data_IF_777540168138
#
_entry.id   IF_777540168138
#
_cell.length_a   1.000
_cell.length_b   1.000
_cell.length_c   1.000
_cell.angle_alpha   90.00
_cell.angle_beta   90.00
_cell.angle_gamma   90.00
#
_symmetry.space_group_name_H-M   'P 1'
#
loop_
_entity.id
_entity.type
_entity.pdbx_description
1 polymer ?
#
# COMPACT_ATOMS: atom_id res chain seq x y z
N UNK A 1 10.16 -33.82 -30.61
CA UNK A 1 8.77 -33.37 -29.70
C UNK A 1 8.90 -31.99 -29.22
N UNK A 2 7.73 -31.48 -29.21
CA UNK A 2 7.59 -30.04 -29.43
C UNK A 2 7.43 -29.89 -27.53
N UNK A 3 7.82 -28.65 -27.31
CA UNK A 3 7.41 -27.97 -25.81
C UNK A 3 6.27 -28.43 -25.09
N UNK A 4 5.63 -29.96 -24.00
CA UNK A 4 4.74 -30.11 -23.00
C UNK A 4 4.74 -29.33 -22.33
N UNK A 5 5.49 -28.61 -21.69
CA UNK A 5 5.71 -28.29 -20.19
C UNK A 5 5.66 -26.60 -20.29
N UNK A 6 4.72 -26.17 -19.81
CA UNK A 6 4.32 -24.87 -19.63
C UNK A 6 5.11 -23.68 -18.35
N UNK A 7 5.65 -24.09 -17.19
CA UNK A 7 6.45 -23.11 -16.89
C UNK A 7 7.63 -22.94 -16.89
N UNK A 8 8.28 -22.06 -17.41
CA UNK A 8 9.70 -21.39 -17.39
C UNK A 8 10.25 -21.61 -16.02
N UNK A 9 9.97 -21.37 -15.05
CA UNK A 9 10.02 -21.49 -13.42
C UNK A 9 10.25 -22.90 -12.99
N UNK A 10 10.68 -23.16 -12.03
CA UNK A 10 11.00 -23.86 -11.02
C UNK A 10 10.91 -23.85 -9.80
N UNK A 11 10.37 -24.39 -8.30
CA UNK A 11 10.48 -23.66 -7.55
C UNK A 11 9.50 -22.85 -7.13
N UNK A 12 9.73 -21.78 -5.80
CA UNK A 12 10.17 -21.43 -5.07
C UNK A 12 11.06 -22.95 -4.15
N UNK A 13 11.82 -23.69 -4.28
CA UNK A 13 12.30 -24.39 -3.18
C UNK A 13 12.86 -23.51 -1.47
N UNK A 14 12.91 -24.52 -0.64
CA UNK A 14 12.95 -23.75 0.20
C UNK A 14 14.45 -24.89 0.86
N UNK A 15 15.38 -23.67 1.65
CA UNK A 15 16.28 -23.86 2.10
C UNK A 15 16.35 -24.97 3.62
N UNK A 16 17.10 -25.79 3.58
CA UNK A 16 17.21 -26.69 5.12
C UNK A 16 18.44 -26.65 5.28
N UNK A 17 19.06 -25.82 4.89
CA UNK A 17 20.81 -25.84 5.68
C UNK A 17 21.52 -26.61 4.94
N UNK A 18 21.31 -28.06 4.43
CA UNK A 18 22.19 -28.94 3.79
C UNK A 18 21.75 -29.38 2.03
N UNK A 19 20.90 -29.13 1.86
CA UNK A 19 20.42 -29.52 0.64
C UNK A 19 21.05 -28.56 -0.34
N UNK A 20 21.33 -29.07 -1.59
CA UNK A 20 22.65 -28.61 -2.90
C UNK A 20 22.19 -28.35 -4.12
N UNK A 21 21.43 -29.84 -3.95
CA UNK A 21 20.89 -29.68 -5.30
C UNK A 21 19.26 -29.50 -5.66
N UNK A 22 19.08 -29.35 -7.24
CA UNK A 22 17.59 -28.80 -7.10
C UNK A 22 17.40 -28.80 -8.34
N UNK A 23 16.04 -29.57 -8.91
CA UNK A 23 15.69 -30.23 -10.52
C UNK A 23 14.88 -28.65 -10.75
N UNK A 24 15.09 -28.93 -12.18
CA UNK A 24 14.17 -28.53 -13.13
C UNK A 24 13.80 -29.87 -14.07
N UNK A 25 12.57 -29.40 -15.02
CA UNK A 25 11.75 -30.09 -15.53
C UNK A 25 11.77 -29.10 -17.20
N UNK A 26 11.94 -27.93 -17.12
CA UNK A 26 11.75 -27.13 -18.50
C UNK A 26 12.82 -27.74 -19.36
N UNK A 27 12.81 -27.48 -20.57
CA UNK A 27 13.77 -27.86 -21.96
C UNK A 27 14.48 -26.92 -21.87
N UNK A 28 16.11 -26.88 -22.21
CA UNK A 28 17.02 -25.99 -22.44
C UNK A 28 17.96 -26.15 -23.36
N UNK A 29 18.34 -25.13 -24.15
CA UNK A 29 19.30 -25.74 -25.55
C UNK A 29 21.17 -25.77 -25.35
N UNK A 30 21.14 -24.62 -23.91
CA UNK A 30 22.41 -24.59 -23.35
C UNK A 30 22.10 -25.04 -22.00
N UNK A 31 23.23 -24.63 -21.28
CA UNK A 31 23.20 -24.73 -19.65
C UNK A 31 23.42 -23.62 -19.00
N UNK A 32 23.93 -22.04 -20.12
CA UNK A 32 23.92 -21.05 -19.63
C UNK A 32 22.59 -20.51 -20.05
N UNK A 33 21.36 -21.14 -20.54
CA UNK A 33 20.22 -20.52 -20.76
C UNK A 33 19.45 -20.36 -19.43
N UNK A 34 19.91 -20.16 -18.32
CA UNK A 34 19.36 -20.74 -17.28
C UNK A 34 19.29 -19.86 -16.00
N UNK A 35 18.96 -19.17 -15.36
CA UNK A 35 19.12 -18.43 -13.92
C UNK A 35 18.47 -19.09 -12.84
N UNK A 36 19.37 -18.63 -11.87
CA UNK A 36 18.67 -18.96 -10.38
C UNK A 36 18.84 -17.64 -9.13
N UNK A 37 17.67 -17.59 -9.11
CA UNK A 37 17.54 -16.62 -7.68
C UNK A 37 17.10 -17.35 -6.42
N UNK A 38 17.61 -16.82 -5.27
CA UNK A 38 16.76 -17.06 -3.83
C UNK A 38 16.61 -15.48 -3.17
N UNK A 39 15.70 -15.92 -2.66
CA UNK A 39 15.19 -15.29 -1.42
C UNK A 39 15.41 -15.46 -0.10
N UNK A 40 15.87 -14.30 0.97
CA UNK A 40 15.82 -14.29 2.10
C UNK A 40 14.75 -14.30 3.09
N UNK A 41 14.62 -14.75 4.47
CA UNK A 41 13.14 -14.90 5.66
C UNK A 41 12.47 -13.40 5.41
N UNK A 42 12.56 -12.24 4.84
CA UNK A 42 12.59 -11.26 4.65
C UNK A 42 12.16 -10.88 3.13
N UNK A 43 11.97 -11.73 2.42
CA UNK A 43 11.54 -11.72 1.03
C UNK A 43 12.31 -10.73 0.00
N UNK A 44 13.90 -10.72 1.04
CA UNK A 44 14.38 -9.76 -0.28
C UNK A 44 15.36 -10.83 -1.23
N UNK A 45 15.30 -10.87 -2.50
CA UNK A 45 15.42 -11.85 -3.86
C UNK A 45 16.86 -11.11 -4.47
N UNK A 46 17.89 -12.39 -5.16
CA UNK A 46 18.91 -12.11 -5.19
C UNK A 46 19.72 -13.04 -6.66
N UNK A 47 19.70 -13.31 -7.72
CA UNK A 47 20.30 -13.65 -8.91
C UNK A 47 22.08 -14.70 -8.27
N UNK A 48 21.66 -15.28 -8.46
CA UNK A 48 23.00 -16.47 -8.08
C UNK A 48 24.10 -16.44 -9.59
N UNK A 49 25.18 -16.16 -9.20
CA UNK A 49 26.32 -16.00 -10.38
C UNK A 49 26.76 -17.65 -11.04
N UNK A 50 27.09 -17.57 -12.32
CA UNK A 50 27.58 -19.01 -12.55
C UNK A 50 28.55 -19.57 -11.74
N UNK A 51 29.27 -18.91 -11.38
CA UNK A 51 30.21 -19.61 -9.97
C UNK A 51 29.83 -20.65 -8.95
N UNK A 52 28.47 -19.77 -8.81
CA UNK A 52 27.95 -20.33 -7.37
C UNK A 52 26.87 -21.59 -7.41
N UNK A 53 27.15 -22.18 -8.74
CA UNK A 53 26.19 -23.32 -8.93
C UNK A 53 26.68 -24.03 -10.32
N UNK A 54 26.59 -25.28 -10.45
CA UNK A 54 27.15 -25.90 -11.77
C UNK A 54 25.28 -26.65 -12.17
N UNK A 55 24.82 -26.40 -13.37
CA UNK A 55 23.77 -27.05 -14.26
C UNK A 55 24.49 -28.28 -14.55
N UNK A 56 23.59 -29.35 -14.66
CA UNK A 56 23.94 -30.75 -15.08
C UNK A 56 22.51 -31.10 -15.73
N UNK A 57 22.60 -31.49 -16.80
CA UNK A 57 21.20 -31.04 -17.54
C UNK A 57 22.26 -32.39 -19.06
N UNK A 58 21.24 -33.49 -19.78
CA UNK A 58 21.79 -33.84 -21.06
C UNK A 58 20.80 -33.24 -22.00
N UNK A 59 21.74 -32.26 -22.84
CA UNK A 59 21.46 -31.20 -23.91
C UNK A 59 21.10 -32.28 -24.71
N UNK A 60 21.74 -33.06 -25.08
CA UNK A 60 21.34 -34.25 -26.25
C UNK A 60 19.49 -34.83 -25.89
N UNK A 61 19.42 -35.26 -24.74
CA UNK A 61 18.06 -35.89 -24.68
C UNK A 61 17.58 -34.60 -24.06
N UNK A 62 16.86 -33.35 -24.17
CA UNK A 62 15.97 -32.36 -23.92
C UNK A 62 15.00 -32.71 -24.73
N UNK A 63 14.99 -32.52 -26.08
CA UNK A 63 13.80 -32.92 -26.82
C UNK A 63 13.10 -33.43 -26.71
N UNK A 64 13.43 -35.20 -26.00
CA UNK A 64 12.66 -35.82 -25.54
C UNK A 64 12.61 -36.28 -24.15
N UNK A 65 13.56 -36.04 -23.24
CA UNK A 65 13.41 -35.65 -21.81
C UNK A 65 13.99 -34.31 -21.20
N UNK A 66 13.07 -33.43 -21.86
CA UNK A 66 13.70 -32.29 -20.82
C UNK A 66 14.22 -32.42 -19.33
N UNK A 67 14.77 -31.34 -19.09
CA UNK A 67 15.27 -30.93 -17.56
C UNK A 67 16.24 -31.47 -17.06
N UNK A 68 16.54 -30.97 -15.81
CA UNK A 68 18.11 -31.53 -15.37
C UNK A 68 18.22 -30.94 -13.95
N UNK A 69 19.45 -30.94 -13.07
CA UNK A 69 19.70 -29.72 -12.12
C UNK A 69 20.60 -29.34 -11.68
N UNK A 70 20.43 -28.24 -10.87
CA UNK A 70 21.62 -27.66 -10.28
C UNK A 70 21.86 -28.20 -9.17
N UNK A 71 23.10 -27.72 -8.69
CA UNK A 71 23.99 -28.07 -7.60
C UNK A 71 24.44 -27.10 -7.40
N UNK A 72 24.19 -26.19 -6.14
CA UNK A 72 24.79 -25.32 -5.53
C UNK A 72 26.42 -25.75 -4.75
N UNK A 73 26.99 -24.44 -4.52
CA UNK A 73 28.21 -25.10 -4.28
C UNK A 73 28.26 -24.88 -2.40
N UNK A 74 27.41 -24.08 -2.13
CA UNK A 74 26.63 -23.56 -0.94
C UNK A 74 25.54 -23.55 -0.73
N UNK A 75 25.16 -24.82 0.45
CA UNK A 75 23.75 -25.03 0.93
C UNK A 75 22.53 -23.61 1.28
N UNK A 76 21.49 -24.09 0.73
CA UNK A 76 20.63 -22.80 0.80
C UNK A 76 20.09 -23.27 2.41
N UNK A 77 20.69 -21.56 3.13
CA UNK A 77 20.03 -21.60 4.09
C UNK A 77 18.68 -21.69 4.71
N UNK A 78 18.43 -21.90 5.89
CA UNK A 78 17.26 -22.43 6.47
C UNK A 78 16.33 -21.47 6.28
N UNK A 79 15.21 -21.47 5.83
CA UNK A 79 13.93 -20.24 5.56
C UNK A 79 14.34 -19.84 4.18
N UNK A 80 15.28 -19.25 3.42
CA UNK A 80 15.59 -18.91 2.17
C UNK A 80 14.81 -19.71 0.82
N UNK A 81 14.53 -19.59 0.39
CA UNK A 81 13.91 -19.95 -1.10
C UNK A 81 14.70 -19.18 -2.12
N UNK A 82 14.75 -20.29 -3.24
CA UNK A 82 15.14 -20.41 -4.35
C UNK A 82 14.19 -20.80 -5.46
N UNK A 83 14.59 -20.07 -6.62
CA UNK A 83 13.55 -20.11 -7.69
C UNK A 83 14.57 -20.31 -8.98
N UNK A 84 14.56 -21.23 -9.95
CA UNK A 84 15.26 -21.30 -11.04
C UNK A 84 13.82 -21.02 -12.19
N UNK A 85 14.58 -20.10 -13.24
CA UNK A 85 14.36 -19.34 -14.27
C UNK A 85 15.19 -19.70 -15.42
N UNK A 86 14.15 -19.79 -16.94
CA UNK A 86 14.93 -19.80 -17.87
C UNK A 86 15.07 -18.13 -18.44
N UNK A 87 16.57 -18.02 -19.00
CA UNK A 87 17.11 -16.79 -19.75
C UNK A 87 17.45 -17.28 -20.75
N UNK A 88 17.18 -17.36 -21.95
CA UNK A 88 17.73 -17.72 -23.07
C UNK A 88 18.01 -16.51 -23.99
N UNK A 89 19.25 -16.21 -24.58
CA UNK A 89 19.15 -15.26 -25.35
C UNK A 89 17.89 -15.34 -26.68
N UNK A 90 17.38 -14.13 -27.05
CA UNK A 90 16.32 -14.13 -27.84
C UNK A 90 17.11 -14.02 -29.41
N UNK A 91 17.84 -15.01 -29.87
CA UNK A 91 18.32 -15.52 -31.36
C UNK A 91 17.89 -16.06 -32.19
N UNK A 92 17.27 -16.18 -33.40
CA UNK A 92 17.10 -16.89 -34.19
C UNK A 92 18.24 -17.22 -34.96
N UNK A 93 19.00 -19.19 -34.79
CA UNK A 93 20.26 -19.47 -34.98
C UNK A 93 20.13 -20.23 -36.33
N UNK A 94 18.92 -20.55 -36.65
CA UNK A 94 18.73 -21.23 -38.32
C UNK A 94 18.06 -20.38 -38.96
N UNK A 95 18.48 -20.70 -40.25
CA UNK A 95 18.23 -20.65 -41.66
C UNK A 95 18.10 -21.30 -42.69
N UNK A 96 16.26 -20.89 -43.30
CA UNK A 96 16.04 -21.97 -44.00
C UNK A 96 16.82 -21.53 -45.48
N UNK A 97 17.11 -22.47 -46.59
CA UNK A 97 17.18 -21.84 -47.74
C UNK A 97 16.35 -22.66 -48.57
N UNK A 98 15.80 -22.01 -49.57
CA UNK A 98 15.05 -22.71 -50.67
C UNK A 98 15.38 -23.87 -51.52
N UNK A 99 16.62 -24.25 -51.74
CA UNK A 99 17.73 -25.48 -52.14
C UNK A 99 18.35 -26.28 -51.22
N UNK A 100 18.01 -25.68 -50.21
CA UNK A 100 18.81 -26.68 -49.15
C UNK A 100 17.59 -28.00 -48.66
N UNK A 101 18.28 -29.18 -48.20
CA UNK A 101 17.57 -30.15 -47.28
C UNK A 101 16.80 -29.85 -46.64
N UNK A 102 15.59 -30.13 -46.42
CA UNK A 102 14.10 -29.51 -44.98
C UNK A 102 14.44 -30.25 -43.92
N UNK A 103 15.22 -30.13 -42.81
CA UNK A 103 15.38 -31.34 -41.86
C UNK A 103 14.16 -31.14 -40.70
N UNK A 104 12.99 -32.03 -40.39
CA UNK A 104 12.30 -31.54 -39.59
C UNK A 104 13.06 -31.36 -38.34
N UNK A 105 13.65 -32.09 -37.99
CA UNK A 105 14.48 -31.84 -36.39
C UNK A 105 14.54 -30.31 -36.25
N UNK A 106 15.34 -29.53 -37.25
CA UNK A 106 15.82 -28.49 -37.22
C UNK A 106 14.62 -27.23 -37.11
N UNK A 107 13.97 -27.97 -37.81
CA UNK A 107 12.18 -26.98 -38.31
C UNK A 107 12.14 -26.93 -36.31
N UNK A 108 11.83 -28.14 -35.82
CA UNK A 108 11.29 -28.07 -34.55
C UNK A 108 11.73 -27.70 -33.64
N UNK A 109 13.04 -27.49 -33.76
CA UNK A 109 14.06 -27.24 -32.56
C UNK A 109 14.08 -25.35 -32.77
N UNK A 110 13.97 -24.89 -34.04
CA UNK A 110 13.61 -23.58 -34.37
C UNK A 110 12.18 -22.95 -33.99
N UNK A 111 11.02 -23.55 -33.96
CA UNK A 111 9.61 -23.19 -33.50
C UNK A 111 9.56 -23.73 -31.59
N UNK A 112 10.29 -24.28 -31.53
CA UNK A 112 10.83 -24.82 -30.21
C UNK A 112 11.63 -23.53 -29.15
N UNK A 113 12.35 -23.04 -29.95
CA UNK A 113 12.94 -21.90 -29.32
C UNK A 113 11.99 -20.59 -29.52
N UNK A 114 11.21 -20.26 -30.55
CA UNK A 114 10.07 -18.86 -30.60
C UNK A 114 9.76 -19.44 -29.52
N UNK A 115 8.71 -20.41 -29.38
CA UNK A 115 7.47 -21.13 -28.27
C UNK A 115 8.27 -20.43 -26.46
N UNK A 116 9.48 -21.07 -26.37
CA UNK A 116 10.44 -20.72 -25.48
C UNK A 116 10.54 -19.19 -25.14
N UNK A 117 10.82 -18.52 -26.36
CA UNK A 117 10.56 -16.95 -26.22
C UNK A 117 9.54 -16.19 -25.52
N UNK A 118 8.59 -16.79 -26.29
CA UNK A 118 7.29 -16.75 -25.68
C UNK A 118 6.96 -16.17 -24.36
N UNK A 119 7.19 -17.59 -23.91
CA UNK A 119 6.71 -18.31 -22.42
C UNK A 119 7.88 -17.57 -21.13
N UNK A 120 8.71 -16.90 -21.75
CA UNK A 120 9.84 -16.31 -21.21
C UNK A 120 9.38 -14.68 -21.16
N UNK A 121 8.79 -14.16 -22.13
CA UNK A 121 8.22 -12.55 -22.05
C UNK A 121 6.91 -12.73 -21.31
N UNK A 122 6.13 -14.28 -21.07
CA UNK A 122 4.65 -14.30 -20.57
C UNK A 122 5.46 -14.16 -18.81
N UNK A 123 6.28 -14.65 -18.63
CA UNK A 123 6.91 -15.03 -17.47
C UNK A 123 7.02 -13.78 -16.47
N UNK A 124 7.83 -12.77 -17.69
CA UNK A 124 8.25 -11.65 -17.45
C UNK A 124 7.25 -10.61 -17.19
N UNK A 125 6.48 -10.84 -17.77
CA UNK A 125 4.96 -9.56 -18.21
C UNK A 125 4.46 -10.19 -16.72
N UNK A 126 4.08 -11.46 -16.16
CA UNK A 126 3.50 -11.66 -15.02
C UNK A 126 4.09 -11.06 -13.71
N UNK A 127 4.99 -10.97 -13.65
CA UNK A 127 5.63 -10.68 -12.72
C UNK A 127 6.23 -9.02 -12.49
N UNK A 128 5.12 -8.08 -13.58
CA UNK A 128 5.06 -6.66 -13.89
C UNK A 128 3.84 -5.94 -13.45
N UNK A 129 4.01 -4.71 -13.92
CA UNK A 129 2.14 -4.18 -13.38
C UNK A 129 1.93 -3.54 -14.22
N UNK A 130 1.04 -3.83 -14.90
CA UNK A 130 0.18 -3.07 -15.91
C UNK A 130 -0.20 -2.14 -15.59
N UNK A 131 0.27 -0.86 -15.65
CA UNK A 131 -0.38 0.94 -15.45
C UNK A 131 -1.72 0.61 -16.89
N UNK A 132 -2.20 1.82 -16.72
CA UNK A 132 -2.90 1.98 -18.46
C UNK A 132 -2.03 2.50 -19.26
N UNK A 133 -2.57 1.35 -20.51
CA UNK A 133 -1.80 1.68 -21.67
C UNK A 133 -1.16 3.13 -21.98
N UNK A 134 -1.98 4.06 -22.28
CA UNK A 134 -1.88 5.77 -22.06
C UNK A 134 -1.39 6.53 -21.13
N UNK A 135 -1.15 5.97 -19.55
CA UNK A 135 -0.87 6.52 -18.42
C UNK A 135 0.58 5.24 -17.49
N UNK A 136 1.52 6.32 -17.77
CA UNK A 136 2.66 6.07 -17.10
C UNK A 136 2.25 5.18 -15.78
N UNK A 137 2.01 4.22 -15.77
CA UNK A 137 1.79 3.72 -13.85
C UNK A 137 2.39 2.27 -14.28
N UNK A 138 3.52 2.58 -13.11
CA UNK A 138 4.18 0.57 -13.09
C UNK A 138 3.46 0.39 -11.28
N UNK A 139 2.60 -0.55 -11.36
CA UNK A 139 0.98 -1.01 -10.43
C UNK A 139 1.99 -2.00 -9.65
N UNK A 140 3.15 -1.82 -8.93
CA UNK A 140 3.30 -3.07 -7.93
C UNK A 140 2.85 -3.22 -6.62
N UNK A 141 2.37 -4.08 -6.24
CA UNK A 141 1.71 -4.07 -5.03
C UNK A 141 3.25 -4.30 -3.94
N UNK A 142 3.01 -3.45 -2.98
CA UNK A 142 4.14 -3.75 -1.74
C UNK A 142 3.44 -4.82 -1.04
N UNK A 143 4.52 -5.23 -0.19
CA UNK A 143 3.92 -6.28 0.76
C UNK A 143 3.22 -5.75 1.80
N UNK A 144 1.97 -6.77 2.05
CA UNK A 144 0.77 -6.18 2.40
C UNK A 144 1.20 -5.60 4.02
N UNK A 145 0.88 -4.68 4.45
CA UNK A 145 1.01 -4.33 5.76
C UNK A 145 -0.65 -3.95 6.33
N UNK A 146 -0.43 -4.43 7.61
CA UNK A 146 -2.22 -3.74 8.16
C UNK A 146 -2.08 -2.75 8.51
N UNK A 147 -3.67 -2.30 8.20
CA UNK A 147 -4.06 -1.08 8.14
C UNK A 147 -3.71 0.12 7.32
N UNK A 148 -2.88 -0.07 6.20
CA UNK A 148 -1.98 0.53 5.86
C UNK A 148 -2.76 0.85 3.93
N UNK A 149 -3.45 2.23 4.02
CA UNK A 149 -3.59 2.28 2.91
C UNK A 149 -2.82 2.02 1.58
N UNK A 150 -3.09 1.58 0.74
CA UNK A 150 -2.42 1.94 -0.57
C UNK A 150 -2.26 3.30 -0.80
N UNK A 151 -1.57 3.77 -0.82
CA UNK A 151 -1.06 5.02 -1.20
C UNK A 151 -0.22 5.25 -2.27
N UNK A 152 -0.34 6.24 -3.65
CA UNK A 152 1.09 6.92 -4.40
C UNK A 152 1.47 7.18 -3.37
N UNK A 153 3.18 6.60 -3.52
CA UNK A 153 4.15 7.55 -3.37
C UNK A 153 3.59 9.06 -3.31
N UNK A 154 5.02 9.95 -2.89
CA UNK A 154 5.07 11.31 -3.11
C UNK A 154 5.06 11.78 -4.62
N UNK A 155 4.81 10.48 -5.46
CA UNK A 155 5.68 10.76 -6.66
C UNK A 155 4.40 10.59 -7.96
N UNK A 156 3.30 9.50 -7.16
CA UNK A 156 2.13 9.52 -8.34
C UNK A 156 2.45 7.97 -9.30
N UNK A 157 3.39 7.46 -9.02
CA UNK A 157 4.14 6.00 -10.20
C UNK A 157 3.59 4.90 -9.13
N UNK A 158 4.05 4.33 -8.00
CA UNK A 158 3.81 3.34 -7.34
C UNK A 158 2.89 3.22 -6.43
N UNK A 159 2.38 1.97 -5.80
CA UNK A 159 1.68 1.86 -4.65
C UNK A 159 2.83 1.41 -3.21
N UNK A 160 2.58 2.53 -2.51
CA UNK A 160 2.88 1.97 -1.11
C UNK A 160 1.73 1.97 -0.11
N UNK A 161 2.36 0.93 1.37
CA UNK A 161 1.74 1.05 2.26
C UNK A 161 1.87 2.44 3.16
N UNK A 162 0.32 3.45 3.44
CA UNK A 162 0.98 4.55 4.25
C UNK A 162 1.26 4.28 5.53
N UNK A 163 1.92 5.09 6.19
CA UNK A 163 2.30 5.43 7.77
C UNK A 163 0.69 5.95 8.13
N UNK A 164 -0.07 6.13 7.22
CA UNK A 164 -1.62 6.86 7.83
C UNK A 164 -2.39 5.66 8.03
N UNK A 165 -2.87 5.78 9.56
CA UNK A 165 -3.95 4.81 9.44
C UNK A 165 -5.08 5.76 9.62
N UNK A 166 -5.78 5.85 8.71
CA UNK A 166 -7.17 6.71 8.17
C UNK A 166 -7.82 6.31 9.65
N UNK A 167 -8.29 5.00 10.04
CA UNK A 167 -9.06 5.33 11.13
C UNK A 167 -8.62 5.63 12.56
N UNK A 168 -7.66 5.83 13.06
CA UNK A 168 -7.04 6.07 14.27
C UNK A 168 -6.70 7.59 14.09
N UNK A 169 -6.55 8.58 12.80
CA UNK A 169 -6.24 9.89 12.77
C UNK A 169 -7.81 10.28 12.61
N UNK A 170 -8.77 10.44 12.46
CA UNK A 170 -9.82 10.33 11.97
C UNK A 170 -10.88 10.32 13.46
N UNK A 171 -10.15 9.48 14.42
CA UNK A 171 -11.30 9.55 15.44
C UNK A 171 -10.00 10.48 16.65
N UNK A 172 -8.86 10.74 16.62
CA UNK A 172 -8.00 11.54 17.02
C UNK A 172 -8.05 12.76 16.95
N UNK A 173 -8.29 13.38 16.08
CA UNK A 173 -9.28 14.35 15.98
C UNK A 173 -10.24 14.89 15.84
N UNK A 174 -11.37 14.27 16.12
CA UNK A 174 -13.04 14.13 16.65
C UNK A 174 -12.42 14.49 18.32
N UNK A 175 -11.82 13.34 18.91
CA UNK A 175 -11.61 13.48 20.34
C UNK A 175 -10.71 14.71 20.69
N UNK A 176 -10.18 15.01 20.32
CA UNK A 176 -9.52 16.57 20.37
C UNK A 176 -10.60 17.61 20.24
N UNK A 177 -11.20 17.88 19.26
CA UNK A 177 -11.93 18.63 19.28
C UNK A 177 -13.00 19.11 20.09
N UNK A 178 -13.92 17.43 20.47
CA UNK A 178 -14.67 17.90 21.50
C UNK A 178 -14.57 18.04 22.84
N UNK A 179 -13.29 17.49 23.36
CA UNK A 179 -12.68 17.88 24.80
C UNK A 179 -12.47 19.53 24.27
N UNK A 180 -11.48 19.78 24.02
CA UNK A 180 -11.80 21.66 23.88
C UNK A 180 -12.83 22.56 23.57
N UNK A 181 -14.06 22.14 23.42
CA UNK A 181 -15.33 23.24 23.18
C UNK A 181 -16.03 22.46 24.54
N UNK A 182 -16.04 21.50 25.06
CA UNK A 182 -16.26 21.18 26.26
C UNK A 182 -15.60 22.09 27.43
N UNK A 183 -14.30 22.14 27.32
CA UNK A 183 -13.52 23.15 28.37
C UNK A 183 -13.87 24.38 28.13
N UNK A 184 -13.90 25.10 26.90
CA UNK A 184 -14.43 26.54 26.56
C UNK A 184 -15.68 26.79 27.01
N UNK A 185 -16.82 25.93 26.98
CA UNK A 185 -18.01 26.08 27.50
C UNK A 185 -17.84 25.99 28.80
N UNK A 186 -17.22 25.38 29.91
CA UNK A 186 -17.13 25.29 30.61
C UNK A 186 -16.33 26.58 31.59
N UNK A 187 -15.68 27.00 31.07
CA UNK A 187 -14.95 28.23 31.43
C UNK A 187 -16.22 29.61 31.24
N UNK A 188 -16.22 29.63 30.03
CA UNK A 188 -17.51 31.00 29.60
C UNK A 188 -19.00 30.62 30.60
N UNK A 189 -19.20 29.51 31.08
CA UNK A 189 -20.45 29.45 31.94
C UNK A 189 -20.02 29.87 33.17
N UNK A 190 -18.44 29.38 33.59
CA UNK A 190 -17.81 29.56 34.86
C UNK A 190 -17.71 31.21 35.20
N UNK A 191 -17.45 31.41 33.60
CA UNK A 191 -17.29 33.39 33.69
C UNK A 191 -18.59 34.03 33.47
N UNK A 192 -19.31 33.67 32.93
CA UNK A 192 -21.53 34.16 33.20
C UNK A 192 -21.13 33.90 34.64
N UNK A 193 -21.31 33.02 35.38
CA UNK A 193 -22.00 32.76 36.75
C UNK A 193 -21.12 33.83 37.55
N UNK A 194 -19.69 33.79 37.43
CA UNK A 194 -19.06 34.36 38.72
C UNK A 194 -19.58 36.64 38.09
N UNK A 195 -19.74 36.76 36.41
CA UNK A 195 -20.06 38.23 36.41
C UNK A 195 -21.25 38.18 37.19
N UNK A 196 -22.54 37.31 36.95
CA UNK A 196 -23.72 37.37 37.10
C UNK A 196 -23.60 37.61 38.64
N UNK A 197 -23.24 36.94 39.10
CA UNK A 197 -22.96 37.00 40.72
C UNK A 197 -22.63 38.41 41.78
N UNK A 198 -21.25 38.81 40.98
CA UNK A 198 -21.19 39.86 41.13
C UNK A 198 -21.88 41.56 40.52
N UNK A 199 -22.49 41.34 39.54
CA UNK A 199 -23.23 42.21 38.81
C UNK A 199 -24.60 42.47 40.01
N UNK A 200 -25.12 41.21 40.81
CA UNK A 200 -26.20 41.09 41.66
C UNK A 200 -25.98 41.86 43.15
N UNK A 201 -24.44 41.02 43.09
CA UNK A 201 -23.83 41.95 44.40
C UNK A 201 -23.65 43.24 44.39
N UNK A 202 -23.68 44.44 43.72
CA UNK A 202 -23.50 45.17 43.19
C UNK A 202 -24.62 46.41 42.90
N UNK A 203 -25.19 45.40 42.22
CA UNK A 203 -27.07 45.76 42.19
C UNK A 203 -27.36 46.50 43.84
N UNK A 204 -27.77 45.47 44.78
CA UNK A 204 -27.60 45.31 45.69
C UNK A 204 -27.26 46.31 46.99
N UNK A 205 -25.41 46.66 46.59
CA UNK A 205 -24.81 47.97 47.76
C UNK A 205 -25.50 49.14 46.56
N UNK A 206 -25.42 49.23 45.42
CA UNK A 206 -26.45 50.46 45.28
C UNK A 206 -27.64 50.68 45.63
N UNK A 207 -28.41 49.67 45.53
CA UNK A 207 -30.01 49.95 45.79
C UNK A 207 -29.85 50.58 47.08
N UNK A 208 -28.56 50.60 48.47
CA UNK A 208 -28.62 51.39 49.70
C UNK A 208 -28.21 52.96 49.56
N UNK A 209 -27.93 53.13 48.38
CA UNK A 209 -27.15 54.51 47.60
C UNK A 209 -28.02 55.60 47.21
N UNK A 210 -29.71 55.40 47.19
CA UNK A 210 -30.88 55.41 45.94
C UNK A 210 -30.80 57.10 46.18
N UNK A 211 -29.90 57.99 45.48
CA UNK A 211 -30.70 59.74 45.87
C UNK A 211 -30.02 60.16 44.60
N UNK A 212 -29.30 59.44 43.26
CA UNK A 212 -28.58 60.18 42.92
C UNK A 212 -28.16 59.96 40.76
N UNK A 213 -28.03 61.11 39.99
CA UNK A 213 -28.17 60.10 38.59
C UNK A 213 -26.93 59.14 38.44
N UNK A 214 -25.71 59.50 39.05
CA UNK A 214 -24.41 58.20 39.10
C UNK A 214 -24.75 57.05 39.35
N UNK A 215 -25.94 56.91 40.48
CA UNK A 215 -26.56 55.29 40.50
C UNK A 215 -27.12 54.79 39.47
N UNK A 216 -27.83 55.16 38.93
CA UNK A 216 -28.91 55.62 37.66
C UNK A 216 -27.85 55.11 36.60
N UNK A 217 -26.87 56.09 35.90
CA UNK A 217 -26.04 55.99 34.96
C UNK A 217 -25.02 54.47 34.93
N UNK A 218 -24.59 53.92 36.48
CA UNK A 218 -24.15 52.96 36.89
C UNK A 218 -25.47 51.35 36.49
N UNK A 219 -26.30 51.69 36.63
CA UNK A 219 -26.90 50.38 36.40
C UNK A 219 -27.30 50.08 35.14
N UNK A 220 -27.57 51.13 34.42
CA UNK A 220 -27.51 51.39 32.83
C UNK A 220 -26.56 50.23 32.17
N UNK A 221 -25.46 50.75 32.83
CA UNK A 221 -23.91 49.62 32.23
C UNK A 221 -24.03 48.76 32.60
N UNK A 222 -24.32 48.26 33.62
CA UNK A 222 -24.47 46.90 34.00
C UNK A 222 -25.82 46.00 33.56
N UNK A 223 -26.93 46.37 33.06
CA UNK A 223 -27.98 45.73 32.36
C UNK A 223 -27.06 45.47 30.82
N UNK A 224 -26.67 46.33 30.33
CA UNK A 224 -25.44 46.43 28.56
C UNK A 224 -24.52 45.25 29.19
N UNK A 225 -23.66 45.27 30.42
CA UNK A 225 -22.97 44.46 30.44
C UNK A 225 -23.35 42.89 30.81
N UNK A 226 -24.39 42.29 31.19
CA UNK A 226 -25.20 41.44 31.59
C UNK A 226 -25.94 40.81 29.95
N UNK A 227 -26.39 41.97 28.93
CA UNK A 227 -26.82 41.27 27.83
C UNK A 227 -25.59 40.91 27.13
N UNK A 228 -24.50 41.59 26.70
CA UNK A 228 -23.15 41.16 26.13
C UNK A 228 -22.73 39.73 26.83
N UNK A 229 -22.86 39.45 27.94
CA UNK A 229 -22.23 38.14 28.41
C UNK A 229 -23.44 36.80 28.03
N UNK A 230 -24.68 37.41 27.89
CA UNK A 230 -25.49 36.54 27.55
C UNK A 230 -25.75 36.48 25.94
N UNK A 231 -25.62 37.34 25.18
CA UNK A 231 -25.75 37.44 23.58
C UNK A 231 -24.30 36.26 23.47
N UNK A 232 -23.37 36.43 24.09
CA UNK A 232 -21.88 35.57 24.12
C UNK A 232 -22.18 34.12 24.20
N UNK A 233 -22.41 34.24 25.37
CA UNK A 233 -23.34 32.49 25.88
C UNK A 233 -24.29 31.79 24.54
N UNK A 234 -25.26 32.48 24.54
CA UNK A 234 -25.78 32.18 23.32
C UNK A 234 -25.07 32.14 21.74
N UNK A 235 -24.31 32.84 21.40
CA UNK A 235 -23.70 32.24 20.23
C UNK A 235 -22.42 31.53 20.30
N UNK A 236 -22.06 30.71 21.23
CA UNK A 236 -21.16 29.56 21.83
C UNK A 236 -22.01 28.77 21.41
N UNK A 237 -23.39 28.67 22.58
CA UNK A 237 -24.05 27.24 22.27
C UNK A 237 -24.56 26.73 20.56
N UNK A 238 -25.05 28.11 20.12
CA UNK A 238 -25.21 28.11 18.26
C UNK A 238 -24.03 27.28 17.66
N UNK A 239 -22.79 27.65 17.72
CA UNK A 239 -21.73 27.05 17.43
C UNK A 239 -21.25 25.62 17.80
N UNK A 240 -21.86 25.50 19.19
CA UNK A 240 -21.42 23.71 19.62
C UNK A 240 -22.88 22.65 18.70
N UNK A 241 -24.24 23.06 18.54
CA UNK A 241 -24.88 23.25 17.94
C UNK A 241 -24.14 22.74 16.24
N UNK A 242 -23.82 23.54 15.86
CA UNK A 242 -23.58 23.73 14.39
C UNK A 242 -22.44 22.69 14.29
N UNK A 243 -21.36 22.28 15.24
CA UNK A 243 -20.19 21.47 15.05
C UNK A 243 -20.81 20.44 15.31
N UNK A 244 -21.51 20.13 15.99
CA UNK A 244 -22.35 18.48 16.56
C UNK A 244 -22.86 17.92 15.10
N UNK A 245 -23.64 18.89 14.73
CA UNK A 245 -24.35 18.84 12.89
C UNK A 245 -23.43 18.50 11.99
N UNK A 246 -22.40 19.42 12.19
CA UNK A 246 -21.35 19.18 11.36
C UNK A 246 -20.41 17.54 11.40
N UNK A 247 -20.43 16.74 12.43
CA UNK A 247 -19.47 15.78 12.73
C UNK A 247 -20.58 14.88 12.17
N UNK A 248 -21.81 14.91 12.69
CA UNK A 248 -22.75 13.56 12.56
C UNK A 248 -22.63 13.41 10.81
N UNK A 249 -22.75 14.40 10.20
CA UNK A 249 -22.69 14.30 8.67
C UNK A 249 -21.54 13.63 8.21
N UNK A 250 -20.82 14.04 9.18
CA UNK A 250 -18.82 14.13 8.47
C UNK A 250 -18.92 12.27 8.28
N UNK A 251 -19.52 11.87 9.49
CA UNK A 251 -19.26 10.22 9.79
C UNK A 251 -20.23 9.70 9.14
N UNK A 252 -21.57 10.45 8.62
CA UNK A 252 -22.14 10.00 7.80
C UNK A 252 -21.87 9.73 6.55
N UNK A 253 -20.99 10.59 5.95
CA UNK A 253 -20.62 10.63 4.13
C UNK A 253 -19.07 9.82 4.48
N UNK A 254 -18.59 9.80 5.28
CA UNK A 254 -17.33 8.57 5.64
C UNK A 254 -17.76 7.22 6.08
N UNK A 255 -18.87 6.99 6.11
CA UNK A 255 -19.32 5.74 5.75
C UNK A 255 -19.99 5.34 5.09
N UNK A 256 -20.27 6.35 3.62
CA UNK A 256 -20.81 5.97 2.61
C UNK A 256 -19.62 5.89 1.98
N UNK A 257 -18.76 6.63 1.80
CA UNK A 257 -16.99 6.37 1.15
C UNK A 257 -16.74 4.97 1.46
N UNK A 258 -16.82 4.74 2.39
CA UNK A 258 -16.72 3.16 2.48
C UNK A 258 -17.10 2.53 2.30
N UNK A 259 -18.45 2.59 1.79
CA UNK A 259 -19.46 1.64 0.69
C UNK A 259 -18.94 1.20 -0.64
N UNK A 260 -18.70 2.78 -0.61
CA UNK A 260 -18.32 2.81 -2.26
C UNK A 260 -16.86 1.94 -2.84
N UNK A 261 -16.13 2.65 -1.79
CA UNK A 261 -14.46 1.55 -2.17
C UNK A 261 -14.64 0.91 -1.79
N UNK A 262 -16.05 -0.27 -0.81
CA UNK A 262 -16.07 -1.79 -1.17
C UNK A 262 -16.59 -2.32 -1.84
N UNK A 263 -17.50 -1.76 -2.67
CA UNK A 263 -18.35 -2.09 -4.12
C UNK A 263 -17.61 -2.28 -4.79
N UNK A 264 -16.20 -1.58 -5.33
CA UNK A 264 -15.43 -1.85 -6.00
C UNK A 264 -15.93 -0.24 -7.27
N UNK A 265 -16.66 0.42 -6.91
CA UNK A 265 -16.85 1.71 -7.14
C UNK A 265 -15.87 2.70 -7.59
#
# INVERSE_FOLDING_TARGET
MTISNTPRRAGPYRGDGSTVAYPFAFRIFDVSDLRVYVADTNGNERGLATGEYTVTADIAAQPTRPGGSIRLRTPLPTGHLLTIITSMEYIQPTEFTNSGGFYPRVLNDSLDRLTIYVQQLEEKQNRSIGGSVNGGSNLRLPVGAPNRTLKWDATGQQLTNSSFDIEGHAETTRSNAEAAIADIRSTVTGIGTHVRTEIAAFRTALSTLQGGSAALAIQRRMDTLESSVNDTLSTINNTQRSINQSQQAQAAELKKIKILALAGL
#
